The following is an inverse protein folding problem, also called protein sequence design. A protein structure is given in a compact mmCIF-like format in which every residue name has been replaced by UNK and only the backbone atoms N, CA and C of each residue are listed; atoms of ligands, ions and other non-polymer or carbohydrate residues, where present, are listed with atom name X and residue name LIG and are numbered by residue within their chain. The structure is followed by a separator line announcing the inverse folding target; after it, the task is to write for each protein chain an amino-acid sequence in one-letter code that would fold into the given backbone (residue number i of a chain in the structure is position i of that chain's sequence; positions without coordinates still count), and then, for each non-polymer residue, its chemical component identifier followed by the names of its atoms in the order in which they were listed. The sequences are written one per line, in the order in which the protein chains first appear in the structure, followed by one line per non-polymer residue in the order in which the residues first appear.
data_IF_813608978712
#
_entry.id   IF_813608978712
#
_cell.length_a   1.000
_cell.length_b   1.000
_cell.length_c   1.000
_cell.angle_alpha   90.00
_cell.angle_beta   90.00
_cell.angle_gamma   90.00
#
_symmetry.space_group_name_H-M   'P 1'
#
loop_
_entity.id
_entity.type
_entity.pdbx_description
1 polymer ?
#
# COMPACT_ATOMS: atom_id res chain seq x y z
N UNK A 1 10.03 -1.71 6.49
CA UNK A 1 10.65 -1.66 5.16
C UNK A 1 11.53 -1.74 4.88
N UNK A 2 12.00 -2.38 4.36
CA UNK A 2 14.21 -2.89 4.09
C UNK A 2 14.33 -1.38 3.50
N UNK A 3 15.41 -0.70 4.80
CA UNK A 3 15.90 0.37 4.08
C UNK A 3 17.20 0.76 3.25
N UNK A 4 17.20 -0.38 2.47
CA UNK A 4 18.33 -0.32 1.44
C UNK A 4 18.22 0.04 0.12
N UNK A 5 18.02 1.27 -0.59
CA UNK A 5 17.89 1.88 -1.55
C UNK A 5 18.90 0.85 -3.02
N UNK A 6 20.06 0.49 -2.81
CA UNK A 6 21.28 -0.44 -3.80
C UNK A 6 20.36 -1.31 -4.29
N UNK A 7 19.92 -2.48 -3.00
CA UNK A 7 19.52 -3.72 -2.96
C UNK A 7 17.96 -3.11 -3.99
N UNK A 8 16.87 -2.34 -3.78
CA UNK A 8 16.23 -1.98 -4.61
C UNK A 8 16.10 -1.88 -5.54
N UNK A 9 17.31 -0.49 -6.52
CA UNK A 9 18.10 -0.50 -7.46
C UNK A 9 18.26 -1.64 -8.36
N UNK A 10 19.21 -2.40 -7.61
CA UNK A 10 19.63 -3.77 -8.15
C UNK A 10 18.44 -4.75 -8.74
N UNK A 11 17.58 -4.47 -7.91
CA UNK A 11 15.87 -5.57 -7.85
C UNK A 11 15.36 -4.65 -9.24
N UNK A 12 14.96 -3.76 -9.32
CA UNK A 12 14.58 -3.17 -10.48
C UNK A 12 15.34 -3.38 -11.34
N UNK A 13 16.80 -3.23 -11.78
CA UNK A 13 17.66 -3.99 -13.22
C UNK A 13 17.71 -5.20 -12.71
N UNK A 14 17.23 -6.29 -12.50
CA UNK A 14 17.25 -7.58 -12.86
C UNK A 14 16.13 -7.96 -12.96
N UNK A 15 14.95 -7.62 -12.61
CA UNK A 15 13.46 -7.58 -13.11
C UNK A 15 13.22 -6.55 -14.72
N UNK A 16 14.34 -6.86 -15.11
CA UNK A 16 14.40 -6.45 -16.73
C UNK A 16 14.93 -8.09 -17.41
N UNK A 17 15.29 -8.86 -16.69
CA UNK A 17 15.63 -10.17 -16.89
C UNK A 17 14.20 -10.85 -16.81
N UNK A 18 13.00 -10.91 -17.21
CA UNK A 18 11.96 -11.60 -17.00
C UNK A 18 11.19 -12.05 -15.81
N UNK A 19 10.47 -11.56 -15.54
CA UNK A 19 8.98 -11.78 -15.36
C UNK A 19 8.43 -12.93 -14.02
N UNK A 20 9.36 -12.94 -13.20
CA UNK A 20 8.24 -13.83 -11.91
C UNK A 20 7.80 -13.18 -10.93
N UNK A 21 7.93 -11.76 -10.42
CA UNK A 21 7.85 -11.51 -9.23
C UNK A 21 6.42 -10.71 -9.12
N UNK A 22 6.24 -10.27 -10.22
CA UNK A 22 4.98 -9.07 -10.49
C UNK A 22 3.89 -9.73 -11.47
N UNK A 23 4.74 -10.90 -11.84
CA UNK A 23 3.50 -11.74 -12.58
C UNK A 23 3.02 -12.76 -11.12
N UNK A 24 3.55 -13.10 -10.30
CA UNK A 24 3.41 -13.91 -9.42
C UNK A 24 1.85 -13.38 -8.91
N UNK A 25 2.07 -12.06 -8.41
CA UNK A 25 1.01 -10.87 -8.24
C UNK A 25 -0.55 -11.20 -8.96
N UNK A 26 -0.31 -11.85 -9.99
CA UNK A 26 -1.47 -11.97 -11.24
C UNK A 26 -1.64 -13.47 -11.06
N UNK A 27 -0.74 -13.95 -11.00
CA UNK A 27 -0.98 -15.63 -10.96
C UNK A 27 -1.05 -16.47 -9.72
N UNK A 28 -1.96 -16.45 -8.45
CA UNK A 28 -1.76 -17.38 -7.34
C UNK A 28 -2.28 -18.24 -7.87
N UNK A 29 -2.32 -19.11 -8.59
CA UNK A 29 -2.63 -20.45 -8.95
C UNK A 29 -2.52 -21.82 -7.62
N UNK A 30 -3.45 -21.93 -7.10
CA UNK A 30 -3.70 -23.77 -6.56
C UNK A 30 -3.12 -23.78 -5.08
N UNK A 31 -2.54 -23.18 -4.17
CA UNK A 31 -2.13 -24.12 -2.90
C UNK A 31 -3.04 -23.19 -1.71
N UNK A 32 -3.35 -24.22 -0.53
CA UNK A 32 -3.54 -23.53 0.69
C UNK A 32 -3.76 -21.96 0.95
N UNK A 33 -5.02 -21.83 1.57
CA UNK A 33 -5.49 -20.24 1.48
C UNK A 33 -4.79 -19.35 2.41
N UNK A 34 -3.94 -20.32 3.59
CA UNK A 34 -3.32 -19.40 4.68
C UNK A 34 -1.82 -18.70 3.60
N UNK A 35 -1.33 -19.75 2.85
CA UNK A 35 -0.03 -19.64 2.51
C UNK A 35 0.05 -18.41 1.52
N UNK A 36 -1.37 -18.06 1.13
CA UNK A 36 -1.57 -17.48 -0.18
C UNK A 36 -1.30 -15.55 0.55
N UNK A 37 -2.16 -15.52 1.45
CA UNK A 37 -2.26 -13.94 1.96
C UNK A 37 -0.67 -13.63 2.53
N UNK A 38 0.13 -14.84 3.06
CA UNK A 38 1.53 -14.65 3.78
C UNK A 38 2.03 -13.94 2.48
N UNK A 39 1.62 -14.54 1.50
CA UNK A 39 2.34 -14.36 -0.13
C UNK A 39 2.20 -12.89 -0.65
N UNK A 40 0.89 -12.32 -0.49
CA UNK A 40 0.32 -11.34 -0.92
C UNK A 40 0.62 -10.13 0.00
N UNK A 41 1.14 -10.54 1.39
CA UNK A 41 1.20 -9.20 2.13
C UNK A 41 3.00 -9.05 1.90
N UNK A 42 3.76 -9.93 1.68
CA UNK A 42 5.15 -9.79 1.68
C UNK A 42 5.41 -9.30 0.29
N UNK A 43 4.46 -9.59 -0.78
CA UNK A 43 4.49 -8.41 -2.52
C UNK A 43 4.01 -7.41 -2.38
N UNK A 44 3.01 -6.99 -1.33
CA UNK A 44 2.80 -5.80 -1.11
C UNK A 44 3.55 -5.24 0.06
N UNK A 45 4.19 -5.67 0.51
CA UNK A 45 5.54 -4.71 1.36
C UNK A 45 6.61 -4.67 0.42
N UNK A 46 7.09 -5.73 -0.43
CA UNK A 46 8.04 -5.43 -1.68
C UNK A 46 7.81 -4.10 -2.63
N UNK A 47 6.73 -4.60 -2.70
CA UNK A 47 6.32 -3.17 -3.85
C UNK A 47 6.36 -1.92 -3.40
N UNK A 48 5.67 -1.41 -1.98
CA UNK A 48 6.21 -0.81 -1.21
C UNK A 48 7.20 0.12 -0.97
N UNK A 49 8.33 -1.22 -0.84
CA UNK A 49 9.50 -1.15 -0.06
C UNK A 49 10.83 -0.52 -1.97
N UNK A 50 9.74 -1.19 -2.72
CA UNK A 50 10.60 -0.67 -4.14
C UNK A 50 10.73 1.28 -4.59
N UNK A 51 8.49 1.18 -4.43
CA UNK A 51 8.42 2.38 -4.24
C UNK A 51 9.23 3.68 -3.58
N UNK A 52 9.47 2.96 -2.40
CA UNK A 52 10.38 3.64 -1.40
C UNK A 52 11.48 3.65 -1.57
N UNK A 53 12.71 2.78 -2.02
CA UNK A 53 13.58 2.90 -2.55
C UNK A 53 14.30 3.73 -4.17
N UNK A 54 13.13 3.42 -4.56
CA UNK A 54 13.55 4.36 -5.89
C UNK A 54 12.91 5.02 -6.10
N UNK A 55 13.28 6.11 -5.27
CA UNK A 55 13.04 7.50 -5.55
C UNK A 55 12.90 7.70 -7.04
N UNK A 56 13.78 8.28 -7.79
CA UNK A 56 14.01 8.55 -9.29
C UNK A 56 14.72 8.61 -10.54
N UNK A 57 14.77 8.88 -11.66
CA UNK A 57 14.94 8.89 -12.70
C UNK A 57 15.20 7.31 -13.29
N UNK A 58 15.52 7.01 -14.17
CA UNK A 58 15.52 5.58 -15.17
C UNK A 58 14.65 4.38 -14.68
N UNK A 59 15.20 4.07 -13.29
CA UNK A 59 14.76 2.79 -12.42
C UNK A 59 12.96 2.99 -12.14
N UNK A 60 12.98 4.40 -12.03
CA UNK A 60 11.77 4.81 -11.13
C UNK A 60 10.88 4.93 -12.52
N UNK A 61 11.49 5.06 -13.69
CA UNK A 61 10.15 4.94 -14.54
C UNK A 61 10.24 3.80 -14.91
N UNK A 62 11.05 2.65 -15.35
CA UNK A 62 11.29 1.56 -15.30
C UNK A 62 9.64 0.68 -14.94
N UNK A 63 9.83 0.77 -12.96
CA UNK A 63 9.07 0.37 -12.31
C UNK A 63 7.27 0.93 -12.70
N UNK A 64 7.33 2.44 -13.18
CA UNK A 64 6.16 3.07 -13.44
C UNK A 64 5.73 1.86 -14.16
N UNK A 65 6.26 1.79 -15.28
CA UNK A 65 5.94 1.40 -16.46
C UNK A 65 5.82 -0.44 -16.59
N UNK A 66 5.69 -1.11 -15.17
CA UNK A 66 5.33 -2.43 -15.17
C UNK A 66 3.51 -1.64 -14.39
N UNK A 67 3.53 -0.72 -14.18
CA UNK A 67 1.66 -0.55 -13.53
C UNK A 67 1.06 -0.05 -15.11
N UNK A 68 1.50 -0.09 -16.40
CA UNK A 68 1.24 0.59 -17.56
C UNK A 68 0.78 -0.59 -18.53
N UNK A 69 1.14 -2.01 -18.44
CA UNK A 69 1.65 -3.26 -19.01
C UNK A 69 0.08 -3.53 -18.76
N UNK A 70 -0.29 -4.29 -19.55
CA UNK A 70 -1.87 -4.98 -19.60
C UNK A 70 -2.87 -4.43 -19.62
N UNK A 71 -2.95 -3.33 -19.84
CA UNK A 71 -4.29 -2.30 -19.53
C UNK A 71 -4.57 -2.16 -18.37
N UNK A 72 -3.43 -2.00 -17.50
CA UNK A 72 -3.14 -1.59 -15.75
C UNK A 72 -3.76 -2.06 -15.17
N UNK A 73 -3.67 -3.75 -15.38
CA UNK A 73 -3.92 -5.25 -14.77
C UNK A 73 -3.87 -4.80 -13.60
N UNK A 74 -2.10 -4.25 -13.01
CA UNK A 74 -1.63 -4.28 -11.43
C UNK A 74 -2.28 -3.24 -10.93
N UNK A 75 -2.75 -1.91 -11.23
CA UNK A 75 -3.76 -0.96 -10.61
C UNK A 75 -4.86 -1.61 -10.30
N UNK A 76 -5.35 -2.30 -11.33
CA UNK A 76 -6.57 -2.89 -10.85
C UNK A 76 -6.82 -3.82 -9.88
N UNK A 77 -6.11 -4.87 -9.49
CA UNK A 77 -5.30 -5.77 -8.45
C UNK A 77 -4.76 -4.78 -7.44
N UNK A 78 -4.29 -4.19 -7.61
CA UNK A 78 -3.87 -3.19 -6.45
C UNK A 78 -5.27 -2.49 -5.85
N UNK A 79 -6.34 -2.09 -6.53
CA UNK A 79 -7.03 -1.69 -5.95
C UNK A 79 -8.29 -2.60 -5.80
N UNK A 80 -8.54 -3.58 -6.22
CA UNK A 80 -9.17 -4.79 -5.46
C UNK A 80 -8.53 -5.38 -4.04
N UNK A 81 -7.39 -5.01 -3.57
CA UNK A 81 -6.47 -5.46 -2.45
C UNK A 81 -7.26 -4.05 -1.63
N UNK A 82 -6.53 -3.21 -2.08
CA UNK A 82 -7.49 -2.04 -1.02
C UNK A 82 -8.68 -1.98 -0.63
N UNK A 83 -9.81 -2.20 -1.66
CA UNK A 83 -11.22 -2.79 -1.05
C UNK A 83 -11.15 -4.53 -0.14
N UNK A 84 -10.67 -5.16 -0.28
CA UNK A 84 -10.69 -6.32 0.27
C UNK A 84 -10.34 -6.16 1.51
N UNK A 85 -8.97 -5.54 1.99
CA UNK A 85 -8.39 -5.19 3.08
C UNK A 85 -9.19 -3.86 4.17
N UNK A 86 -9.51 -2.56 3.19
CA UNK A 86 -10.53 -1.88 3.66
C UNK A 86 -11.77 -2.27 4.00
N UNK A 87 -12.38 -3.20 3.38
CA UNK A 87 -13.86 -3.95 4.24
C UNK A 87 -13.36 -4.98 5.68
N UNK A 88 -12.35 -5.23 5.36
CA UNK A 88 -11.95 -6.58 6.41
C UNK A 88 -11.75 -5.45 7.55
N UNK A 89 -10.83 -4.13 7.59
CA UNK A 89 -10.30 -3.24 8.48
C UNK A 89 -11.39 -2.52 9.29
N UNK A 90 -12.52 -1.97 7.99
CA UNK A 90 -14.06 -1.62 8.84
C UNK A 90 -14.93 -2.58 9.42
N UNK A 91 -14.92 -3.71 9.03
CA UNK A 91 -15.85 -5.01 9.70
C UNK A 91 -15.32 -4.91 11.43
N UNK A 92 -13.54 -5.09 11.69
CA UNK A 92 -12.99 -4.80 12.92
C UNK A 92 -13.25 -3.65 13.54
N UNK A 93 -13.47 -2.62 12.72
CA UNK A 93 -13.43 -1.11 13.31
C UNK A 93 -14.70 -0.95 14.51
N UNK A 94 -15.92 -1.51 13.27
CA UNK A 94 -17.80 -1.78 13.66
C UNK A 94 -17.34 -2.34 15.36
N UNK A 95 -17.20 -3.95 15.18
CA UNK A 95 -16.58 -4.09 16.20
C UNK A 95 -16.24 -4.07 17.54
N UNK A 96 -14.89 -3.17 17.37
CA UNK A 96 -14.61 -2.43 18.35
C UNK A 96 -14.93 -1.18 19.09
N UNK A 97 -16.32 -0.50 17.98
CA UNK A 97 -17.18 0.16 18.39
C UNK A 97 -17.95 -0.22 19.30
N UNK A 98 -18.81 -1.23 19.03
CA UNK A 98 -19.60 -2.09 19.24
C UNK A 98 -19.26 -2.60 21.22
N UNK A 99 -17.94 -3.10 21.21
CA UNK A 99 -17.42 -3.39 22.33
C UNK A 99 -17.23 -2.22 23.43
N UNK A 100 -16.86 -0.78 22.67
CA UNK A 100 -16.61 0.34 23.71
C UNK A 100 -18.74 0.56 24.22
N UNK A 101 -19.10 0.30 23.19
CA UNK A 101 -20.43 0.72 23.51
C UNK A 101 -21.08 -0.18 25.12
N UNK A 102 -20.17 -1.31 24.97
CA UNK A 102 -20.45 -2.31 26.22
C UNK A 102 -19.88 -2.41 27.06
N UNK A 103 -19.19 -0.76 27.30
CA UNK A 103 -18.07 -0.48 28.62
C UNK A 103 -17.17 -1.60 28.36
N UNK A 104 -16.58 -2.29 27.75
CA UNK A 104 -14.99 -2.53 27.74
C UNK A 104 -14.03 -1.14 27.33
N UNK A 105 -13.42 -0.56 27.90
CA UNK A 105 -12.77 0.33 27.33
C UNK A 105 -11.46 -0.06 27.03
N UNK A 106 -11.29 0.49 25.92
CA UNK A 106 -9.83 -0.38 25.43
C UNK A 106 -8.92 1.33 25.04
N UNK A 107 -7.99 1.22 25.00
CA UNK A 107 -7.29 2.28 24.85
C UNK A 107 -6.73 2.18 22.94
N UNK A 108 -6.25 3.49 22.47
CA UNK A 108 -6.06 3.22 21.41
C UNK A 108 -5.11 2.44 20.25
N UNK A 109 -4.16 2.42 21.70
CA UNK A 109 -3.03 1.45 21.37
C UNK A 109 -3.55 0.11 20.67
N UNK A 110 -4.26 -0.28 21.47
CA UNK A 110 -4.84 -2.07 21.93
C UNK A 110 -6.23 -1.90 20.90
N UNK A 111 -6.69 -0.81 20.50
CA UNK A 111 -7.65 -1.10 19.15
C UNK A 111 -6.91 -0.76 17.82
N UNK A 112 -5.80 -0.18 17.57
CA UNK A 112 -4.93 0.15 16.68
C UNK A 112 -4.09 -1.42 16.48
N UNK A 113 -3.43 -2.24 17.27
CA UNK A 113 -3.42 -3.62 17.34
C UNK A 113 -4.26 -4.94 16.87
N UNK A 114 -5.53 -4.54 17.31
CA UNK A 114 -6.88 -5.45 16.47
C UNK A 114 -6.87 -5.39 14.85
N UNK A 115 -6.86 -3.67 15.08
CA UNK A 115 -6.76 -3.28 12.79
C UNK A 115 -5.82 -3.97 12.91
N UNK A 116 -4.47 -4.00 12.96
CA UNK A 116 -3.07 -4.41 12.97
C UNK A 116 -3.17 -5.71 12.40
N UNK A 117 -3.58 -6.74 13.10
CA UNK A 117 -4.22 -8.44 12.90
C UNK A 117 -5.34 -8.61 11.88
N UNK A 118 -6.58 -7.28 11.66
CA UNK A 118 -7.18 -7.57 10.28
C UNK A 118 -6.40 -7.08 9.43
N UNK A 119 -5.14 -6.46 9.05
CA UNK A 119 -4.63 -6.51 8.03
C UNK A 119 -4.48 -5.32 7.84
N UNK A 120 -4.59 -3.94 8.57
CA UNK A 120 -4.74 -2.25 8.28
C UNK A 120 -3.41 -2.28 7.92
N UNK A 121 -1.69 -2.79 8.41
CA UNK A 121 -0.58 -2.47 7.63
C UNK A 121 -0.42 -2.99 6.20
N UNK A 122 -1.35 -3.81 5.84
CA UNK A 122 -0.75 -4.08 4.23
C UNK A 122 -2.11 -3.30 3.87
N UNK A 123 -3.31 -2.41 4.44
CA UNK A 123 -4.16 -1.57 3.86
C UNK A 123 -3.18 -0.20 3.42
N UNK A 124 -2.61 0.29 4.83
CA UNK A 124 -1.95 1.05 4.99
C UNK A 124 -0.48 0.94 3.48
N UNK A 125 0.10 0.04 3.44
CA UNK A 125 1.47 0.46 2.22
C UNK A 125 0.76 0.12 0.77
N UNK A 126 -0.41 -0.68 1.05
CA UNK A 126 -1.33 -0.59 -0.44
C UNK A 126 -1.94 0.77 -0.58
N UNK A 127 -2.39 2.00 0.52
CA UNK A 127 -2.70 3.40 0.32
C UNK A 127 -1.04 4.04 -0.42
N UNK A 128 -0.28 3.75 0.27
CA UNK A 128 1.40 4.22 -0.23
C UNK A 128 1.69 3.88 -1.39
N UNK A 129 1.38 3.19 -1.97
CA UNK A 129 2.14 2.61 -3.19
C UNK A 129 0.78 3.28 -3.99
N UNK A 130 -0.30 3.52 -4.03
CA UNK A 130 -1.45 4.36 -4.51
C UNK A 130 -0.48 6.14 -4.10
N UNK A 131 -0.59 6.57 -3.29
CA UNK A 131 -0.05 7.48 -3.37
C UNK A 131 0.84 8.02 -4.20
N UNK A 132 1.76 6.90 -4.64
CA UNK A 132 3.08 7.29 -5.70
C UNK A 132 2.98 6.98 -7.11
N UNK A 133 1.54 6.38 -7.14
CA UNK A 133 1.20 6.03 -8.13
C UNK A 133 0.19 7.54 -8.46
N UNK A 134 -0.25 7.87 -7.85
CA UNK A 134 -1.73 8.99 -8.02
C UNK A 134 0.13 10.15 -8.24
N UNK A 135 0.78 10.48 -7.29
CA UNK A 135 1.38 11.80 -7.77
C UNK A 135 2.64 11.60 -8.79
N UNK A 136 3.04 10.65 -9.46
CA UNK A 136 3.66 9.75 -10.60
C UNK A 136 3.26 10.93 -11.79
N UNK A 137 4.45 11.39 -12.83
CA UNK A 137 4.37 11.98 -13.49
C UNK A 137 3.80 11.33 -14.68
N UNK A 138 3.04 10.38 -14.68
CA UNK A 138 1.99 9.86 -15.86
C UNK A 138 0.64 9.98 -15.55
N UNK A 139 -0.04 11.00 -16.69
CA UNK A 139 -1.13 11.47 -15.94
C UNK A 139 -2.46 9.67 -16.49
N UNK A 140 -1.90 9.25 -17.33
CA UNK A 140 -2.76 7.81 -17.54
C UNK A 140 -2.87 6.94 -16.29
N UNK A 141 -1.93 6.99 -15.12
CA UNK A 141 -2.10 6.37 -14.07
C UNK A 141 -3.18 7.03 -12.95
N UNK A 142 -3.13 8.09 -12.95
CA UNK A 142 -3.92 9.05 -12.44
C UNK A 142 -5.41 8.57 -12.87
N UNK A 143 -5.66 9.03 -14.05
CA UNK A 143 -7.46 8.94 -14.54
C UNK A 143 -7.29 7.18 -14.38
N UNK A 144 -6.56 6.18 -14.69
CA UNK A 144 -7.35 4.84 -13.96
C UNK A 144 -7.82 4.86 -12.86
N UNK A 145 -7.02 5.33 -12.04
CA UNK A 145 -6.86 5.35 -10.24
C UNK A 145 -8.30 6.03 -9.64
N UNK A 146 -8.48 7.05 -10.87
CA UNK A 146 -9.35 8.38 -10.53
C UNK A 146 -10.65 7.23 -10.92
N UNK A 147 -10.49 6.13 -12.36
CA UNK A 147 -11.97 5.86 -12.88
C UNK A 147 -12.03 4.40 -11.54
N UNK A 148 -10.99 4.00 -11.20
CA UNK A 148 -11.46 2.67 -10.41
C UNK A 148 -11.91 3.55 -9.01
N UNK A 149 -11.42 4.04 -8.11
CA UNK A 149 -12.14 4.63 -7.04
C UNK A 149 -13.67 5.45 -7.36
N UNK A 150 -14.13 5.97 -8.16
CA UNK A 150 -15.47 5.97 -8.54
C UNK A 150 -15.78 4.89 -8.96
N UNK A 151 -15.98 4.30 -9.66
CA UNK A 151 -16.66 3.08 -10.03
C UNK A 151 -16.91 2.00 -8.77
N UNK A 152 -16.02 2.08 -7.66
CA UNK A 152 -16.04 1.75 -6.06
C UNK A 152 -16.63 2.49 -5.13
N UNK A 153 -17.31 3.37 -5.27
CA UNK A 153 -17.67 4.07 -4.77
C UNK A 153 -17.21 4.94 -3.54
N UNK A 154 -16.12 4.64 -3.95
CA UNK A 154 -14.75 5.22 -2.99
C UNK A 154 -14.64 6.82 -3.42
N UNK A 155 -13.81 7.46 -2.38
CA UNK A 155 -13.35 8.83 -2.94
C UNK A 155 -11.70 8.42 -2.12
N UNK A 156 -11.24 9.94 -2.90
CA UNK A 156 -10.22 10.53 -2.39
C UNK A 156 -9.73 10.86 -0.98
N UNK A 157 -10.73 10.60 -0.20
CA UNK A 157 -10.42 11.36 1.27
C UNK A 157 -10.56 9.81 1.94
N UNK A 158 -11.05 8.55 1.59
CA UNK A 158 -10.95 7.06 2.08
C UNK A 158 -9.44 6.93 1.99
N UNK A 159 -8.79 7.31 0.81
CA UNK A 159 -7.36 6.75 0.65
C UNK A 159 -6.28 7.80 1.85
N UNK A 160 -6.93 8.94 1.54
CA UNK A 160 -6.17 10.13 2.44
C UNK A 160 -6.31 9.75 4.30
N UNK A 161 -7.52 8.94 4.71
CA UNK A 161 -7.46 8.75 6.01
C UNK A 161 -6.20 7.63 6.24
N UNK A 162 -6.31 6.71 5.59
CA UNK A 162 -5.47 5.14 5.83
C UNK A 162 -4.13 5.83 5.63
N UNK A 163 -4.01 7.01 4.75
CA UNK A 163 -2.41 7.61 4.59
C UNK A 163 -2.07 8.36 6.13
N UNK A 164 -3.26 9.12 6.36
CA UNK A 164 -3.02 9.73 7.43
C UNK A 164 -3.06 9.09 8.92
N UNK A 165 -3.83 7.43 9.11
CA UNK A 165 -3.51 6.75 9.99
C UNK A 165 -2.04 6.15 9.86
N UNK A 166 -1.87 5.76 8.68
CA UNK A 166 -0.38 5.53 8.98
C UNK A 166 0.85 6.96 9.22
N UNK A 167 0.44 7.91 8.59
CA UNK A 167 1.38 8.94 9.28
C UNK A 167 1.85 8.86 10.67
N UNK A 168 0.16 9.34 11.37
CA UNK A 168 0.70 9.55 12.42
C UNK A 168 0.94 8.21 13.18
N UNK A 169 0.55 7.11 13.09
CA UNK A 169 1.37 5.73 13.67
C UNK A 169 2.96 5.35 13.27
N UNK A 170 3.31 6.21 12.10
CA UNK A 170 4.92 5.94 12.03
C UNK A 170 5.96 5.96 13.15
N UNK A 171 6.59 4.90 13.40
CA UNK A 171 7.52 4.20 14.75
C UNK A 171 8.68 5.06 13.97
N UNK A 172 9.83 5.12 14.91
CA UNK A 172 11.20 5.84 14.84
C UNK A 172 12.21 4.86 15.06
N UNK A 173 11.93 3.08 14.39
CA UNK A 173 12.76 2.20 14.50
C UNK A 173 13.84 2.29 13.39
N UNK A 174 13.83 3.50 13.04
CA UNK A 174 14.99 3.64 11.97
C UNK A 174 15.84 5.08 11.91
N UNK A 175 15.05 5.56 13.51
CA UNK A 175 16.34 6.82 13.52
C UNK A 175 14.89 8.12 13.27
N UNK A 176 14.64 9.17 14.13
CA UNK A 176 13.70 10.61 13.94
C UNK A 176 13.70 10.87 12.54
N UNK A 177 15.34 10.83 12.13
CA UNK A 177 15.33 11.62 10.49
C UNK A 177 14.31 10.94 9.82
N UNK A 178 14.43 9.75 9.67
CA UNK A 178 14.05 8.44 8.47
C UNK A 178 12.44 8.83 8.98
N UNK A 179 11.67 8.68 9.98
CA UNK A 179 10.35 8.84 10.66
C UNK A 179 9.93 10.21 9.96
N UNK A 180 10.68 11.52 9.96
CA UNK A 180 10.34 12.44 9.54
C UNK A 180 10.21 12.40 8.23
N UNK A 181 11.40 11.93 7.13
CA UNK A 181 11.32 12.26 5.80
C UNK A 181 10.30 10.73 5.49
N UNK A 182 9.66 9.68 6.58
CA UNK A 182 8.10 9.16 5.69
C UNK A 182 7.35 9.78 5.96
N UNK A 183 7.46 10.53 6.86
CA UNK A 183 5.87 11.30 7.33
C UNK A 183 5.75 12.26 6.17
N UNK A 184 6.85 13.61 6.07
CA UNK A 184 6.81 14.05 5.17
C UNK A 184 6.74 13.90 3.47
N UNK A 185 6.81 12.85 3.53
CA UNK A 185 6.33 11.83 2.11
C UNK A 185 4.87 11.56 1.93
N UNK A 186 4.62 11.09 2.91
CA UNK A 186 2.94 10.45 2.74
C UNK A 186 2.25 11.83 3.50
N UNK A 187 2.60 13.52 3.71
CA UNK A 187 1.88 14.21 3.40
C UNK A 187 1.44 15.19 2.53
N UNK A 188 3.34 15.05 1.72
CA UNK A 188 3.30 15.06 0.59
C UNK A 188 1.61 14.34 -0.72
N UNK A 189 1.78 13.11 -0.76
CA UNK A 189 0.75 12.36 -0.95
C UNK A 189 -0.82 12.85 -1.00
N UNK A 190 -0.68 12.84 0.83
CA UNK A 190 -1.77 13.45 1.23
C UNK A 190 -2.90 14.81 0.35
N UNK A 191 -1.48 15.85 0.87
CA UNK A 191 -1.56 17.36 -0.50
C UNK A 191 -2.52 16.98 -1.98
N UNK A 192 -1.71 16.14 -2.36
CA UNK A 192 -1.42 16.31 -4.30
C UNK A 192 -3.00 15.26 -4.44
N UNK A 193 -3.56 14.34 -3.62
CA UNK A 193 -4.79 13.58 -3.38
C UNK A 193 -6.25 14.51 -3.89
#
# INVERSE_FOLDING_TARGET
MTNYPPACEQFVDLMGIKTASLHSWILTTKNKKRSKEELEERLISLVASLFGGVLRGSRRERLLSKFVENEYEKIDRLMELYIRYSNRVKEESERLNDLELDDLEMDEDEKYNRKLESGLYSLQLIAVILGHLWTSKHPRIKVRIELLVKQQKLTKTDVKNVLQEYHDNIGDLDGPDEKEKAQAKIQRFIAAL
#
